data_IF_249193026590
#
_entry.id   IF_249193026590
#
_cell.length_a   1.000
_cell.length_b   1.000
_cell.length_c   1.000
_cell.angle_alpha   90.00
_cell.angle_beta   90.00
_cell.angle_gamma   90.00
#
_symmetry.space_group_name_H-M   'P 1'
#
loop_
_entity.id
_entity.type
_entity.pdbx_description
1 polymer ?
#
# COMPACT_ATOMS: atom_id res chain seq x y z
N UNK A 1 -9.31 0.90 26.15
CA UNK A 1 -9.59 1.79 24.99
C UNK A 1 -9.00 1.42 23.83
N UNK A 2 -7.07 1.68 24.32
CA UNK A 2 -6.37 1.71 23.38
C UNK A 2 -6.22 0.56 22.58
N UNK A 3 -6.17 -0.48 22.98
CA UNK A 3 -6.10 -1.89 21.89
C UNK A 3 -7.45 -2.00 20.87
N UNK A 4 -8.36 -1.61 21.44
CA UNK A 4 -9.58 -1.32 20.06
C UNK A 4 -8.74 -0.77 18.53
N UNK A 5 -8.11 0.08 19.02
CA UNK A 5 -7.25 1.05 17.48
C UNK A 5 -5.97 0.17 17.43
N UNK A 6 -5.24 -1.15 17.98
CA UNK A 6 -4.53 -1.44 17.41
C UNK A 6 -3.16 -1.35 18.62
N UNK A 7 -3.32 -0.85 19.99
CA UNK A 7 -2.26 -0.88 20.59
C UNK A 7 -1.62 -2.03 21.20
N UNK A 8 -0.35 -2.46 21.51
CA UNK A 8 0.11 -3.56 21.81
C UNK A 8 1.63 -3.44 22.55
N UNK A 9 2.46 -4.19 22.62
CA UNK A 9 3.40 -4.37 23.82
C UNK A 9 4.53 -3.48 23.13
N UNK A 10 4.76 -3.33 21.72
CA UNK A 10 5.55 -2.16 20.86
C UNK A 10 5.10 -0.95 21.35
N UNK A 11 3.94 -0.56 21.46
CA UNK A 11 3.68 1.18 21.75
C UNK A 11 3.61 1.33 23.15
N UNK A 12 3.54 0.02 23.88
CA UNK A 12 3.52 0.51 25.46
C UNK A 12 4.91 0.82 25.94
N UNK A 13 5.99 -0.11 25.31
CA UNK A 13 7.36 0.10 25.57
C UNK A 13 7.75 1.90 25.46
N UNK A 14 7.35 2.18 24.34
CA UNK A 14 7.57 3.36 24.21
C UNK A 14 7.19 4.56 25.09
N UNK A 15 5.72 3.95 25.52
CA UNK A 15 4.95 4.86 26.54
C UNK A 15 5.84 4.89 27.74
N UNK A 16 5.71 3.81 28.26
CA UNK A 16 7.00 3.77 29.57
C UNK A 16 8.86 4.58 29.29
N UNK A 17 8.99 4.23 27.95
CA UNK A 17 10.41 4.74 27.24
C UNK A 17 10.25 6.90 27.98
N UNK A 18 9.18 6.73 27.31
CA UNK A 18 8.85 8.62 27.45
C UNK A 18 8.50 8.78 28.84
N UNK A 19 7.87 8.19 29.64
CA UNK A 19 7.61 8.37 31.09
C UNK A 19 6.95 9.83 31.82
N UNK A 20 6.35 9.84 30.94
CA UNK A 20 5.42 10.98 30.91
C UNK A 20 3.72 11.03 30.77
N UNK A 21 3.70 11.02 32.12
CA UNK A 21 1.94 10.98 32.67
C UNK A 21 1.45 11.65 32.32
N UNK A 22 1.12 12.69 31.94
CA UNK A 22 0.66 13.94 31.79
C UNK A 22 -0.08 13.76 30.36
N UNK A 23 0.47 12.45 29.57
CA UNK A 23 0.21 12.23 27.78
C UNK A 23 -0.49 11.24 28.01
N UNK A 24 -2.00 11.83 27.53
CA UNK A 24 -3.08 11.06 27.09
C UNK A 24 -2.98 10.37 25.59
N UNK A 25 -2.55 9.15 25.30
CA UNK A 25 -2.13 8.37 24.10
C UNK A 25 -3.47 8.20 23.30
N UNK A 26 -3.28 8.54 22.06
CA UNK A 26 -4.54 8.19 21.04
C UNK A 26 -3.74 8.24 19.64
N UNK A 27 -4.87 7.37 19.01
CA UNK A 27 -4.67 7.00 17.53
C UNK A 27 -5.20 7.80 16.66
N UNK A 28 -4.08 8.75 15.25
CA UNK A 28 -4.28 9.68 14.72
C UNK A 28 -5.55 8.55 13.20
N UNK A 29 -6.72 9.12 13.50
CA UNK A 29 -7.56 8.83 12.63
C UNK A 29 -8.12 9.46 11.62
N UNK A 30 -8.01 11.16 11.67
CA UNK A 30 -8.03 11.92 10.47
C UNK A 30 -7.18 12.84 10.40
N UNK A 31 -6.62 13.33 9.24
CA UNK A 31 -5.76 14.33 8.97
C UNK A 31 -6.66 15.31 8.06
N UNK A 32 -6.68 16.53 8.66
CA UNK A 32 -7.73 17.56 7.77
C UNK A 32 -6.73 18.81 7.63
N UNK A 33 -5.94 19.74 6.53
CA UNK A 33 -5.44 21.01 6.50
C UNK A 33 -4.44 21.08 7.49
N UNK A 34 -3.28 19.88 8.45
CA UNK A 34 -2.60 20.45 9.38
C UNK A 34 -3.33 20.36 10.80
N UNK A 35 -4.30 19.93 10.52
CA UNK A 35 -5.13 19.42 12.04
C UNK A 35 -5.49 17.83 11.83
N UNK A 36 -5.30 17.18 13.21
CA UNK A 36 -5.55 15.78 13.78
C UNK A 36 -6.83 15.41 14.01
N UNK A 37 -7.77 14.77 13.84
CA UNK A 37 -8.76 13.77 15.07
C UNK A 37 -7.82 12.65 15.60
N UNK A 38 -8.03 12.50 16.56
CA UNK A 38 -7.33 11.11 17.47
C UNK A 38 -8.53 10.58 18.29
N UNK A 39 -8.46 9.31 18.48
CA UNK A 39 -9.25 8.35 19.21
C UNK A 39 -8.47 7.56 20.25
N UNK A 40 -8.88 7.38 21.72
CA UNK A 40 -8.22 6.69 22.40
C UNK A 40 -8.10 7.16 23.53
N UNK A 41 -7.37 7.19 24.65
CA UNK A 41 -7.06 8.08 26.16
C UNK A 41 -7.71 9.52 25.61
N UNK A 42 -7.26 10.07 24.54
CA UNK A 42 -8.16 11.36 24.30
C UNK A 42 -8.89 11.31 22.65
N UNK A 43 -9.81 12.00 22.47
CA UNK A 43 -10.90 11.84 21.71
C UNK A 43 -11.10 13.01 21.61
N UNK A 44 -10.82 13.83 20.04
CA UNK A 44 -11.00 14.89 19.25
C UNK A 44 -9.74 15.94 18.29
N UNK A 45 -10.29 16.74 18.52
CA UNK A 45 -9.57 17.40 17.12
C UNK A 45 -8.20 17.84 18.10
N UNK A 46 -7.24 17.91 17.39
CA UNK A 46 -5.74 18.05 18.10
C UNK A 46 -4.70 19.18 16.87
N UNK A 47 -3.71 19.68 17.30
CA UNK A 47 -2.84 20.27 17.02
C UNK A 47 -1.23 20.27 17.12
N UNK A 48 0.05 19.95 16.47
CA UNK A 48 1.02 19.86 17.00
C UNK A 48 1.77 21.43 17.95
N UNK A 49 2.65 20.64 18.85
CA UNK A 49 3.28 21.60 19.62
C UNK A 49 4.06 22.37 18.70
N UNK A 50 4.30 24.00 19.08
CA UNK A 50 4.92 24.86 18.51
C UNK A 50 6.73 24.17 18.70
N UNK A 51 6.89 23.18 19.56
CA UNK A 51 7.89 22.62 19.67
C UNK A 51 8.59 21.57 18.63
N UNK A 52 6.85 20.46 18.42
CA UNK A 52 7.28 19.51 17.46
C UNK A 52 7.43 20.03 16.19
N UNK A 53 6.93 21.02 16.08
CA UNK A 53 6.96 21.78 14.51
C UNK A 53 8.19 22.37 14.35
N UNK A 54 9.03 22.99 15.33
CA UNK A 54 10.14 23.02 15.07
C UNK A 54 11.00 21.89 14.86
N UNK A 55 10.78 20.83 15.63
CA UNK A 55 11.92 19.92 15.74
C UNK A 55 11.53 18.66 14.20
N UNK A 56 10.63 19.03 14.01
CA UNK A 56 10.51 18.41 12.32
C UNK A 56 11.56 18.96 11.41
N UNK A 57 11.79 17.81 11.00
CA UNK A 57 12.81 18.45 9.79
C UNK A 57 12.54 18.12 8.32
N UNK A 58 11.59 17.28 8.00
CA UNK A 58 10.12 17.24 6.80
C UNK A 58 8.85 16.57 7.10
N UNK A 59 8.08 16.96 6.04
CA UNK A 59 6.61 17.03 6.28
C UNK A 59 6.55 14.99 6.37
N UNK A 60 7.31 14.22 6.31
CA UNK A 60 7.35 12.86 7.35
C UNK A 60 7.31 12.50 8.42
N UNK A 61 8.47 14.01 9.19
CA UNK A 61 7.95 14.06 10.48
C UNK A 61 6.43 14.36 11.33
N UNK A 62 5.51 15.01 10.65
CA UNK A 62 4.41 15.12 10.87
C UNK A 62 3.59 13.67 11.35
N UNK A 63 2.96 13.91 12.58
CA UNK A 63 1.65 12.95 12.67
C UNK A 63 1.10 12.70 10.91
N UNK A 64 0.92 11.28 10.67
CA UNK A 64 -0.28 10.87 9.22
C UNK A 64 -1.11 9.82 9.86
N UNK A 65 -2.29 9.54 9.18
CA UNK A 65 -3.22 9.00 10.00
C UNK A 65 -2.68 7.26 10.20
N UNK A 66 -3.19 6.97 11.52
CA UNK A 66 -2.40 5.60 11.89
C UNK A 66 -1.61 5.58 12.57
N UNK A 67 -0.96 7.46 12.95
CA UNK A 67 0.10 7.13 13.86
C UNK A 67 -0.67 7.42 15.52
N UNK A 68 0.50 6.65 16.18
CA UNK A 68 0.14 6.98 18.18
C UNK A 68 0.72 8.30 18.45
N UNK A 69 -0.01 8.99 19.11
CA UNK A 69 0.75 10.65 19.44
C UNK A 69 0.18 10.56 21.05
N UNK A 70 1.17 11.01 21.62
CA UNK A 70 0.99 11.49 23.10
C UNK A 70 0.60 12.93 23.05
N UNK A 71 -0.78 13.29 23.92
CA UNK A 71 -1.86 14.59 23.66
C UNK A 71 -1.64 15.07 24.97
N UNK A 72 -1.36 16.28 25.48
CA UNK A 72 -1.76 17.16 26.09
C UNK A 72 -2.79 18.38 26.34
N UNK A 73 -3.92 18.57 26.71
CA UNK A 73 -4.59 19.69 26.38
C UNK A 73 -5.05 19.72 25.21
N UNK A 74 -5.40 18.53 24.38
CA UNK A 74 -5.67 18.97 22.86
C UNK A 74 -4.65 18.92 22.24
N UNK A 75 -2.92 19.14 22.60
CA UNK A 75 -1.81 19.64 21.92
C UNK A 75 -1.01 17.97 21.74
N UNK A 76 -0.96 17.71 20.59
CA UNK A 76 0.16 16.58 20.26
C UNK A 76 1.54 17.16 20.59
N UNK A 77 2.34 16.46 21.66
CA UNK A 77 3.53 16.51 22.35
C UNK A 77 4.68 15.72 21.53
N UNK A 78 4.10 14.47 21.34
CA UNK A 78 5.19 13.27 20.91
C UNK A 78 4.28 12.64 19.51
N UNK A 79 5.22 11.92 18.97
CA UNK A 79 4.53 10.99 18.14
C UNK A 79 5.43 9.70 18.43
N UNK A 80 4.76 8.44 18.56
CA UNK A 80 5.79 7.01 18.61
C UNK A 80 6.25 6.57 17.06
N UNK A 81 7.16 5.88 17.55
CA UNK A 81 7.59 5.07 16.58
C UNK A 81 6.72 4.32 15.34
N UNK A 82 6.81 4.07 14.11
CA UNK A 82 6.14 3.43 13.18
C UNK A 82 6.13 2.05 12.92
N UNK A 83 5.56 1.40 12.89
CA UNK A 83 5.74 -0.46 12.91
C UNK A 83 5.80 -0.35 11.49
N UNK A 84 5.03 0.21 10.29
CA UNK A 84 5.01 0.48 9.01
C UNK A 84 4.97 1.76 8.72
N UNK A 85 5.31 2.41 7.94
CA UNK A 85 5.56 3.68 7.02
C UNK A 85 5.32 3.56 5.54
N UNK A 86 4.06 4.05 5.15
CA UNK A 86 3.05 3.99 3.78
C UNK A 86 3.51 5.64 3.29
N UNK A 87 4.41 6.10 2.29
CA UNK A 87 4.62 6.94 1.78
C UNK A 87 4.62 7.36 0.54
N UNK A 88 4.47 8.56 0.04
CA UNK A 88 4.85 8.87 -1.42
C UNK A 88 5.33 10.47 -1.79
N UNK A 89 5.83 10.68 -2.67
CA UNK A 89 6.46 11.90 -3.04
C UNK A 89 5.53 12.92 -2.96
N UNK A 90 5.62 14.50 -2.38
CA UNK A 90 4.29 14.84 -2.47
C UNK A 90 4.95 16.11 -3.90
N UNK A 91 3.73 16.48 -4.23
CA UNK A 91 4.16 17.20 -5.56
C UNK A 91 4.47 18.86 -5.21
N UNK A 92 5.46 18.92 -5.73
CA UNK A 92 6.73 19.72 -5.33
C UNK A 92 8.09 20.20 -5.87
N UNK A 93 8.88 20.97 -6.16
CA UNK A 93 10.06 21.26 -6.36
C UNK A 93 11.02 20.85 -5.28
N UNK A 94 10.52 20.24 -3.89
CA UNK A 94 11.28 19.05 -3.47
C UNK A 94 11.15 17.89 -3.41
N UNK A 95 11.72 16.82 -3.27
CA UNK A 95 11.65 15.28 -3.06
C UNK A 95 11.38 14.89 -1.63
N UNK A 96 10.19 15.88 -1.46
CA UNK A 96 9.63 16.02 0.09
C UNK A 96 9.10 14.73 0.26
N UNK A 97 9.10 13.63 0.89
CA UNK A 97 8.59 12.17 1.48
C UNK A 97 7.35 12.99 2.51
N UNK A 98 6.33 12.49 2.12
CA UNK A 98 4.69 12.46 2.64
C UNK A 98 4.17 11.11 2.91
N UNK A 99 4.09 11.24 4.36
CA UNK A 99 3.41 9.58 4.74
C UNK A 99 1.57 10.04 4.66
N UNK A 100 1.44 8.58 3.90
CA UNK A 100 -0.15 8.53 3.56
C UNK A 100 -0.49 7.77 4.32
N UNK A 101 0.15 6.78 5.22
CA UNK A 101 -0.31 5.95 6.11
C UNK A 101 0.32 5.47 6.96
N UNK A 102 0.44 5.06 8.38
CA UNK A 102 1.50 4.53 9.55
C UNK A 102 0.45 3.42 10.11
N UNK A 103 0.91 2.71 10.30
CA UNK A 103 0.89 1.12 11.47
C UNK A 103 0.25 0.37 10.82
N UNK A 104 -0.17 0.13 9.65
CA UNK A 104 -0.76 -0.53 8.67
C UNK A 104 0.15 -2.13 9.01
N UNK A 105 -1.06 -2.82 9.44
CA UNK A 105 -0.46 -4.16 9.16
C UNK A 105 -0.72 -5.02 7.81
N UNK A 106 -1.48 -4.85 7.36
CA UNK A 106 -1.67 -5.58 6.29
C UNK A 106 -2.40 -4.49 4.98
N UNK A 107 -1.71 -4.76 3.87
CA UNK A 107 -2.19 -4.12 2.50
C UNK A 107 -2.74 -5.08 1.32
N UNK A 108 -3.86 -4.84 1.19
CA UNK A 108 -4.38 -6.06 0.07
C UNK A 108 -4.07 -4.78 -1.25
N UNK A 109 -3.01 -5.69 -1.80
CA UNK A 109 -3.00 -5.29 -3.03
C UNK A 109 -3.93 -5.96 -4.01
N UNK A 110 -5.03 -4.62 -4.28
CA UNK A 110 -6.23 -5.42 -5.50
C UNK A 110 -6.15 -4.98 -6.95
N UNK A 111 -5.90 -6.87 -7.75
CA UNK A 111 -6.33 -6.46 -9.42
C UNK A 111 -7.21 -7.14 -9.62
N UNK A 112 -7.63 -6.74 -10.74
CA UNK A 112 -8.84 -7.37 -11.20
C UNK A 112 -8.60 -8.91 -12.66
N UNK A 113 -9.02 -9.55 -12.15
CA UNK A 113 -9.76 -11.01 -13.14
C UNK A 113 -10.47 -10.77 -14.55
N UNK A 114 -10.13 -10.73 -15.87
CA UNK A 114 -10.68 -11.24 -16.57
C UNK A 114 -10.04 -10.19 -18.03
N UNK A 115 -10.17 -10.60 -19.09
CA UNK A 115 -9.66 -10.89 -20.50
C UNK A 115 -9.64 -9.16 -20.91
N UNK A 116 -10.57 -7.97 -20.22
CA UNK A 116 -10.30 -6.55 -20.73
C UNK A 116 -9.62 -6.23 -19.81
N UNK A 117 -8.71 -6.74 -18.41
CA UNK A 117 -8.07 -5.34 -17.74
C UNK A 117 -6.53 -6.31 -17.62
N UNK A 118 -5.51 -5.90 -18.67
CA UNK A 118 -4.05 -5.64 -18.69
C UNK A 118 -3.38 -5.51 -17.40
N UNK A 119 -3.61 -5.74 -16.25
CA UNK A 119 -3.57 -5.01 -14.59
C UNK A 119 -2.98 -6.51 -14.11
N UNK A 120 -3.14 -7.39 -14.34
CA UNK A 120 -2.22 -8.68 -14.29
C UNK A 120 -0.73 -8.77 -14.33
N UNK A 121 0.00 -7.26 -14.93
CA UNK A 121 1.60 -7.66 -15.58
C UNK A 121 2.12 -7.80 -14.14
N UNK A 122 2.96 -9.34 -14.19
CA UNK A 122 3.60 -9.46 -13.40
C UNK A 122 4.75 -8.59 -12.76
N UNK A 123 5.45 -8.06 -13.53
CA UNK A 123 6.62 -7.04 -12.79
C UNK A 123 5.92 -5.86 -12.22
N UNK A 124 4.99 -5.38 -12.32
CA UNK A 124 4.01 -4.50 -11.55
C UNK A 124 3.38 -4.79 -10.41
N UNK A 125 3.25 -6.17 -10.22
CA UNK A 125 2.66 -6.65 -9.50
C UNK A 125 3.83 -7.06 -8.25
N UNK A 126 4.89 -7.80 -8.33
CA UNK A 126 6.42 -7.61 -8.03
C UNK A 126 6.88 -6.57 -7.40
N UNK A 127 6.49 -5.39 -7.86
CA UNK A 127 7.09 -3.72 -7.54
C UNK A 127 5.96 -3.10 -6.79
N UNK A 128 4.70 -3.75 -6.15
CA UNK A 128 3.98 -3.53 -5.54
C UNK A 128 4.18 -4.29 -3.79
N UNK A 129 4.44 -5.70 -4.85
CA UNK A 129 5.03 -6.58 -3.70
C UNK A 129 6.28 -5.60 -2.48
N UNK A 130 7.43 -5.79 -3.88
CA UNK A 130 8.42 -4.73 -2.84
C UNK A 130 8.45 -3.12 -2.41
N UNK A 131 7.15 -2.73 -2.76
CA UNK A 131 6.88 -1.76 -2.01
C UNK A 131 5.99 -1.43 -0.51
N UNK A 132 4.97 -2.18 -0.44
CA UNK A 132 4.25 -2.65 0.57
C UNK A 132 5.24 -3.92 1.97
N UNK A 133 6.11 -4.51 1.09
CA UNK A 133 7.29 -4.95 2.15
C UNK A 133 8.36 -4.15 2.54
N UNK A 134 8.91 -3.32 2.06
CA UNK A 134 9.46 -2.15 2.08
C UNK A 134 8.97 -0.68 3.53
N UNK A 135 8.06 -1.14 3.37
CA UNK A 135 6.60 -0.31 4.10
C UNK A 135 6.44 -0.78 5.31
N UNK A 136 7.27 -2.08 5.63
CA UNK A 136 7.19 -2.50 6.73
C UNK A 136 4.93 -3.51 6.89
N UNK A 137 4.63 -3.71 5.73
CA UNK A 137 2.86 -4.30 6.03
C UNK A 137 3.15 -5.52 5.36
N UNK A 138 2.27 -6.76 5.67
CA UNK A 138 1.71 -7.78 4.93
C UNK A 138 1.45 -7.52 3.81
N UNK A 139 1.92 -7.56 2.59
CA UNK A 139 0.96 -8.16 1.49
C UNK A 139 0.19 -9.12 1.43
N UNK A 140 -1.22 -8.51 0.97
CA UNK A 140 -1.83 -10.02 0.07
C UNK A 140 -2.24 -9.70 -1.22
N UNK A 141 -2.82 -10.22 -2.06
CA UNK A 141 -3.32 -10.26 -3.36
C UNK A 141 -4.49 -10.57 -3.47
N UNK A 142 -5.44 -9.66 -4.08
CA UNK A 142 -6.51 -9.71 -3.87
C UNK A 142 -6.88 -9.95 -5.29
N UNK A 143 -7.37 -10.55 -6.04
CA UNK A 143 -7.52 -11.06 -7.20
C UNK A 143 -9.55 -10.78 -6.88
N UNK A 144 -9.70 -9.19 -7.50
CA UNK A 144 -11.53 -8.89 -7.74
C UNK A 144 -11.73 -9.60 -9.05
N UNK A 145 -13.44 -9.58 -9.35
CA UNK A 145 -13.86 -10.04 -10.41
C UNK A 145 -13.71 -11.44 -10.71
N UNK A 146 -13.85 -12.00 -10.11
CA UNK A 146 -13.63 -13.38 -10.19
C UNK A 146 -14.95 -13.81 -11.16
N UNK A 147 -16.26 -13.16 -10.78
CA UNK A 147 -17.31 -13.36 -11.88
C UNK A 147 -17.05 -13.02 -13.30
N UNK A 148 -16.26 -12.19 -13.55
CA UNK A 148 -15.61 -11.87 -15.18
C UNK A 148 -14.63 -13.22 -15.94
N UNK A 149 -13.93 -14.14 -14.81
CA UNK A 149 -13.02 -14.87 -15.46
C UNK A 149 -13.46 -16.45 -15.48
N UNK A 150 -13.58 -16.97 -16.96
CA UNK A 150 -13.76 -18.62 -17.04
C UNK A 150 -13.42 -19.53 -15.87
N UNK A 151 -11.96 -19.23 -15.44
CA UNK A 151 -11.05 -19.92 -14.52
C UNK A 151 -10.36 -19.08 -13.50
N UNK A 152 -10.92 -18.30 -12.41
CA UNK A 152 -10.24 -17.92 -11.28
C UNK A 152 -9.50 -18.48 -10.89
N UNK A 153 -9.56 -20.13 -10.30
CA UNK A 153 -8.96 -20.21 -9.33
C UNK A 153 -7.68 -20.87 -10.08
N UNK A 154 -7.42 -21.08 -11.35
CA UNK A 154 -6.54 -21.71 -12.18
C UNK A 154 -5.57 -20.31 -12.61
N UNK A 155 -5.79 -19.12 -12.58
CA UNK A 155 -5.12 -17.75 -12.55
C UNK A 155 -5.08 -17.60 -11.07
N UNK A 156 -5.28 -17.62 -10.23
CA UNK A 156 -4.88 -17.41 -8.84
C UNK A 156 -3.90 -18.52 -8.55
N UNK A 157 -3.81 -19.71 -8.98
CA UNK A 157 -2.90 -20.70 -8.64
C UNK A 157 -1.67 -20.88 -9.09
N UNK A 158 -1.77 -20.23 -10.83
CA UNK A 158 -0.67 -19.36 -11.38
C UNK A 158 0.16 -18.17 -10.49
N UNK A 159 -0.67 -17.55 -9.69
CA UNK A 159 0.19 -16.37 -9.17
C UNK A 159 0.72 -17.11 -7.97
N UNK A 160 -0.11 -17.99 -7.25
CA UNK A 160 0.48 -18.36 -6.19
C UNK A 160 1.87 -19.21 -6.23
N UNK A 161 1.78 -19.70 -7.21
CA UNK A 161 3.27 -20.74 -7.95
C UNK A 161 3.94 -19.64 -7.98
N UNK A 162 4.01 -18.65 -8.63
CA UNK A 162 5.24 -17.28 -8.74
C UNK A 162 5.50 -16.56 -7.56
N UNK A 163 4.50 -16.47 -6.51
CA UNK A 163 4.35 -15.57 -5.49
C UNK A 163 4.25 -16.92 -4.20
N UNK A 164 5.33 -17.49 -3.58
CA UNK A 164 5.60 -18.83 -2.91
C UNK A 164 5.05 -17.91 -1.47
N UNK A 165 5.69 -16.96 -1.49
CA UNK A 165 5.12 -16.18 0.23
C UNK A 165 4.07 -14.90 -0.06
N UNK A 166 3.14 -15.28 -0.58
CA UNK A 166 2.25 -13.55 -1.12
C UNK A 166 1.27 -14.95 -0.94
N UNK A 167 -0.05 -14.38 0.26
CA UNK A 167 -1.55 -14.88 -0.01
C UNK A 167 -2.21 -14.00 -0.93
N UNK A 168 -2.52 -15.00 -2.30
CA UNK A 168 -3.40 -14.93 -3.46
C UNK A 168 -4.59 -15.42 -2.92
N UNK A 169 -5.72 -14.18 -2.96
CA UNK A 169 -6.90 -14.40 -2.57
C UNK A 169 -7.88 -13.89 -3.41
N UNK A 170 -8.63 -15.11 -4.14
CA UNK A 170 -9.96 -14.51 -5.16
C UNK A 170 -11.03 -14.22 -4.34
N UNK A 171 -12.04 -12.94 -4.98
CA UNK A 171 -13.14 -12.08 -4.68
C UNK A 171 -14.29 -11.58 -5.95
N UNK A 172 -15.66 -11.50 -5.55
CA UNK A 172 -16.62 -10.76 -6.69
C UNK A 172 -17.05 -10.23 -5.78
N UNK A 173 -16.49 -9.10 -5.78
CA UNK A 173 -17.56 -7.78 -4.97
C UNK A 173 -18.67 -7.35 -5.31
N UNK A 174 -19.24 -7.21 -6.88
CA UNK A 174 -20.50 -6.72 -7.44
C UNK A 174 -21.52 -8.33 -7.34
N UNK A 175 -21.26 -9.21 -6.52
CA UNK A 175 -22.72 -10.44 -6.55
C UNK A 175 -23.34 -9.63 -5.33
N UNK A 176 -24.37 -10.33 -5.14
CA UNK A 176 -25.60 -10.46 -4.25
C UNK A 176 -24.76 -10.99 -2.85
N UNK A 177 -25.93 -11.07 -1.54
CA UNK A 177 -25.34 -11.41 0.08
C UNK A 177 -24.49 -12.59 -0.52
N UNK A 178 -24.17 -13.36 -1.05
CA UNK A 178 -23.26 -14.32 -1.36
C UNK A 178 -22.10 -13.88 -1.48
N UNK A 179 -21.73 -12.76 -2.43
CA UNK A 179 -20.32 -12.39 -2.89
C UNK A 179 -19.99 -11.69 -2.02
N UNK A 180 -21.06 -10.98 -0.97
CA UNK A 180 -20.71 -10.44 0.23
C UNK A 180 -20.47 -11.30 1.42
N UNK A 181 -21.01 -12.17 1.25
CA UNK A 181 -20.07 -13.29 2.49
C UNK A 181 -18.84 -14.25 1.64
N UNK A 182 -18.82 -14.52 0.50
CA UNK A 182 -17.48 -14.77 -0.24
C UNK A 182 -16.56 -13.90 0.55
N UNK A 183 -16.60 -12.80 -0.10
CA UNK A 183 -15.32 -11.43 0.39
C UNK A 183 -15.01 -11.09 1.24
N UNK A 184 -15.87 -11.06 2.27
CA UNK A 184 -15.85 -11.16 4.03
C UNK A 184 -15.08 -12.35 4.86
N UNK A 185 -15.99 -13.46 3.98
CA UNK A 185 -15.25 -14.96 4.03
C UNK A 185 -13.45 -15.05 3.98
N UNK A 186 -13.31 -14.53 2.25
CA UNK A 186 -12.02 -14.74 2.36
C UNK A 186 -10.73 -13.63 2.31
N UNK A 187 -11.22 -12.79 2.79
CA UNK A 187 -10.65 -11.78 3.61
C UNK A 187 -10.59 -11.72 5.31
N UNK A 188 -11.54 -12.44 6.00
CA UNK A 188 -11.62 -12.71 7.07
C UNK A 188 -10.27 -12.63 7.98
N UNK A 189 -9.37 -13.65 7.60
CA UNK A 189 -8.26 -14.10 8.16
C UNK A 189 -6.86 -12.61 8.83
N UNK A 190 -7.80 -11.30 7.58
CA UNK A 190 -6.96 -10.41 8.15
C UNK A 190 -7.05 -9.37 8.57
N UNK A 191 -8.82 -9.58 8.68
CA UNK A 191 -9.67 -8.41 9.39
C UNK A 191 -9.97 -8.89 10.57
N UNK A 192 -8.60 -9.18 11.51
CA UNK A 192 -9.32 -9.61 12.99
C UNK A 192 -9.22 -8.30 13.79
N UNK A 193 -10.05 -8.21 14.86
CA UNK A 193 -10.04 -7.26 15.67
C UNK A 193 -8.56 -6.44 16.09
N UNK A 194 -8.75 -5.26 16.22
CA UNK A 194 -7.54 -4.35 16.16
C UNK A 194 -6.32 -4.49 15.24
N UNK A 195 -6.72 -5.16 14.00
CA UNK A 195 -5.68 -4.74 12.89
C UNK A 195 -6.02 -3.98 11.89
N UNK A 196 -5.02 -3.27 11.37
CA UNK A 196 -4.95 -2.22 10.38
C UNK A 196 -4.70 -2.48 9.16
N UNK A 197 -5.64 -2.36 8.11
CA UNK A 197 -6.18 -2.84 6.68
C UNK A 197 -5.96 -1.49 6.15
N UNK A 198 -5.06 -1.80 4.91
CA UNK A 198 -5.36 -0.41 3.56
C UNK A 198 -5.15 -1.37 2.03
N UNK A 199 -6.22 -0.60 1.42
CA UNK A 199 -5.99 -0.72 -0.31
C UNK A 199 -5.47 -0.46 -1.21
N UNK A 200 -4.69 -0.61 -1.90
CA UNK A 200 -3.97 -0.14 -3.32
C UNK A 200 -4.31 -1.40 -4.17
N UNK A 201 -3.91 -0.66 -5.30
CA UNK A 201 -4.48 -1.36 -6.69
C UNK A 201 -4.74 -0.21 -7.63
N UNK A 202 -4.76 -0.60 -9.02
CA UNK A 202 -5.00 0.15 -10.36
C UNK A 202 -6.36 0.70 -10.35
N UNK A 203 -6.57 1.90 -10.79
CA UNK A 203 -8.10 2.58 -10.95
C UNK A 203 -9.06 1.29 -11.80
N UNK A 204 -9.89 1.34 -11.39
CA UNK A 204 -11.16 0.85 -12.02
C UNK A 204 -11.63 -0.91 -11.73
N UNK A 205 -10.33 -1.32 -10.57
CA UNK A 205 -10.18 -2.77 -10.23
C UNK A 205 -11.43 -2.78 -8.61
N UNK A 206 -11.69 -2.10 -8.30
CA UNK A 206 -13.30 -2.33 -7.36
C UNK A 206 -12.58 -2.12 -5.92
N UNK A 207 -12.02 -1.35 -5.35
CA UNK A 207 -11.29 -1.03 -4.30
C UNK A 207 -12.39 -0.84 -3.34
N UNK A 208 -13.23 0.79 -4.12
CA UNK A 208 -13.98 1.11 -3.53
C UNK A 208 -15.11 0.46 -3.50
N UNK A 209 -16.04 -0.29 -4.21
CA UNK A 209 -16.50 -1.44 -3.74
C UNK A 209 -16.37 -2.67 -2.71
N UNK A 210 -14.86 -3.11 -2.86
CA UNK A 210 -14.45 -3.73 -1.59
C UNK A 210 -14.75 -2.79 -0.08
N UNK A 211 -14.44 -1.76 0.17
CA UNK A 211 -13.99 -1.05 1.04
C UNK A 211 -16.07 -0.78 1.27
N UNK A 212 -16.70 -0.75 0.64
CA UNK A 212 -17.86 -0.28 0.64
C UNK A 212 -18.91 -1.92 1.10
N UNK A 213 -18.37 -2.66 0.92
CA UNK A 213 -19.15 -4.01 1.23
C UNK A 213 -18.22 -4.20 2.66
N UNK A 214 -17.01 -4.22 3.04
CA UNK A 214 -16.27 -3.96 4.30
C UNK A 214 -17.00 -3.66 5.30
N UNK A 215 -17.26 -2.19 5.10
CA UNK A 215 -17.90 -1.21 5.93
C UNK A 215 -19.36 -2.05 6.10
N UNK A 216 -19.91 -2.63 5.73
CA UNK A 216 -21.28 -2.63 5.46
C UNK A 216 -22.31 -1.81 4.99
N UNK A 217 -22.93 -2.38 3.96
CA UNK A 217 -23.67 -1.92 2.95
C UNK A 217 -24.21 -0.40 2.70
N UNK A 218 -24.12 0.36 3.53
CA UNK A 218 -24.75 2.19 3.48
C UNK A 218 -23.49 3.17 3.75
N UNK A 219 -22.69 3.11 4.57
CA UNK A 219 -21.20 3.96 4.79
C UNK A 219 -20.95 5.10 3.80
N UNK A 220 -20.66 4.61 2.46
CA UNK A 220 -20.03 5.82 1.18
C UNK A 220 -21.43 6.23 0.72
N UNK A 221 -22.46 5.47 0.78
CA UNK A 221 -23.68 5.82 -0.26
C UNK A 221 -24.42 7.34 0.42
N UNK A 222 -24.60 7.25 1.99
CA UNK A 222 -24.82 8.55 2.84
C UNK A 222 -23.33 9.57 2.35
N UNK A 223 -22.29 9.00 2.11
CA UNK A 223 -21.16 10.35 1.77
C UNK A 223 -21.64 10.95 0.25
N UNK A 224 -22.25 9.57 -0.82
CA UNK A 224 -22.49 10.46 -2.03
C UNK A 224 -23.92 11.46 -2.38
N UNK A 225 -24.71 11.04 -1.10
CA UNK A 225 -25.69 12.14 -1.06
C UNK A 225 -25.47 13.17 -0.84
N UNK A 226 -24.61 13.75 0.09
CA UNK A 226 -24.60 14.93 0.09
C UNK A 226 -23.33 15.87 -0.67
N UNK A 227 -22.63 14.89 -1.90
CA UNK A 227 -21.85 16.05 -2.79
C UNK A 227 -22.20 15.25 -4.21
N UNK A 228 -23.61 16.52 -4.44
CA UNK A 228 -23.76 16.88 -5.59
C UNK A 228 -23.68 16.28 -7.41
N UNK A 229 -24.52 15.14 -7.28
CA UNK A 229 -24.91 15.44 -8.75
C UNK A 229 -24.00 14.99 -10.31
N UNK A 230 -22.74 15.03 -9.96
CA UNK A 230 -22.00 14.63 -11.57
C UNK A 230 -20.79 13.83 -10.88
N UNK A 231 -20.84 11.92 -11.01
CA UNK A 231 -19.88 11.24 -10.79
C UNK A 231 -18.36 11.58 -10.86
N UNK A 232 -18.21 11.61 -9.43
CA UNK A 232 -16.35 12.26 -9.42
C UNK A 232 -15.90 11.24 -8.19
N UNK A 233 -16.16 10.03 -8.28
CA UNK A 233 -16.07 9.55 -6.73
C UNK A 233 -14.66 10.12 -6.04
N UNK A 234 -14.76 11.15 -5.63
CA UNK A 234 -13.22 11.32 -4.92
C UNK A 234 -13.73 11.78 -3.52
N UNK A 235 -13.04 11.01 -2.57
CA UNK A 235 -12.98 10.40 -1.26
C UNK A 235 -11.94 11.59 -0.93
N UNK A 236 -12.49 12.40 -0.27
CA UNK A 236 -11.02 13.79 -0.27
C UNK A 236 -10.66 13.60 0.98
N UNK A 237 -11.17 13.14 2.03
CA UNK A 237 -10.17 12.46 3.62
C UNK A 237 -9.52 11.35 3.95
N UNK A 238 -8.51 11.83 4.17
CA UNK A 238 -7.73 10.62 4.97
C UNK A 238 -8.25 10.23 6.07
N UNK A 239 -8.63 9.22 6.24
CA UNK A 239 -9.06 8.41 7.07
C UNK A 239 -9.25 7.18 7.90
N UNK A 240 -8.81 6.55 8.73
CA UNK A 240 -9.15 5.89 9.64
C UNK A 240 -10.18 5.12 10.57
N UNK A 241 -11.00 3.91 9.58
CA UNK A 241 -12.56 3.74 9.69
C UNK A 241 -12.52 2.30 10.55
N UNK A 242 -13.18 2.01 11.55
CA UNK A 242 -13.73 1.25 12.05
C UNK A 242 -14.75 0.21 11.48
N UNK A 243 -14.48 -0.83 10.86
CA UNK A 243 -14.74 -1.98 10.35
C UNK A 243 -16.19 -2.52 10.96
N UNK A 244 -17.54 -3.28 10.93
CA UNK A 244 -17.90 -4.61 11.20
C UNK A 244 -17.08 -5.68 11.66
N UNK A 245 -16.86 -6.25 13.40
CA UNK A 245 -15.97 -6.93 13.52
C UNK A 245 -14.62 -6.49 13.75
N UNK A 246 -14.48 -5.20 13.98
CA UNK A 246 -13.41 -4.48 15.20
C UNK A 246 -11.91 -4.03 14.14
N UNK A 247 -11.70 -4.82 13.18
CA UNK A 247 -11.07 -4.14 12.33
C UNK A 247 -10.68 -2.91 11.96
N UNK A 248 -9.68 -2.47 11.54
CA UNK A 248 -9.32 -0.86 11.12
C UNK A 248 -8.88 -1.02 9.79
N UNK A 249 -9.75 0.02 8.61
CA UNK A 249 -9.61 0.01 7.17
C UNK A 249 -9.01 1.70 7.10
N UNK A 250 -7.54 1.75 6.38
CA UNK A 250 -7.37 3.38 6.13
C UNK A 250 -7.69 3.39 4.95
N UNK A 251 -8.25 4.51 4.61
CA UNK A 251 -8.30 4.70 3.28
C UNK A 251 -8.01 6.10 2.86
N UNK A 252 -6.66 6.53 2.16
CA UNK A 252 -6.45 7.70 2.09
C UNK A 252 -5.92 8.56 0.31
N UNK A 253 -6.33 9.17 0.12
CA UNK A 253 -6.04 9.54 -1.46
C UNK A 253 -4.97 9.66 -1.56
N UNK A 254 -4.12 8.72 -2.16
CA UNK A 254 -2.99 8.36 -2.03
C UNK A 254 -2.22 7.08 -1.75
N UNK A 255 -2.99 6.16 -1.52
CA UNK A 255 -2.78 4.61 -1.38
C UNK A 255 -3.69 3.77 -2.54
N UNK A 256 -4.76 4.36 -3.13
CA UNK A 256 -5.17 4.23 -4.36
C UNK A 256 -4.53 4.32 -5.84
N UNK A 257 -3.44 4.76 -5.70
CA UNK A 257 -2.20 4.49 -6.67
C UNK A 257 -0.93 4.26 -5.60
N UNK A 258 -0.42 3.51 -5.54
CA UNK A 258 1.26 3.15 -5.17
C UNK A 258 1.67 3.70 -6.60
N UNK A 259 2.50 5.00 -6.41
CA UNK A 259 2.90 5.03 -8.01
C UNK A 259 4.42 4.70 -7.25
N UNK A 260 4.99 3.36 -7.90
CA UNK A 260 6.83 3.03 -7.56
C UNK A 260 7.42 4.68 -7.90
N UNK A 261 8.37 4.58 -6.68
CA UNK A 261 9.47 6.10 -6.84
C UNK A 261 9.71 6.17 -8.12
N UNK A 262 8.91 7.74 -8.88
CA UNK A 262 8.83 8.15 -9.83
C UNK A 262 9.89 8.30 -10.93
N UNK A 263 11.19 7.53 -10.51
CA UNK A 263 12.38 7.64 -11.86
C UNK A 263 12.26 6.39 -12.69
N UNK A 264 11.29 5.44 -12.27
CA UNK A 264 11.36 4.21 -13.19
C UNK A 264 9.67 4.31 -14.51
N UNK A 265 8.89 4.39 -13.39
CA UNK A 265 7.16 4.27 -14.22
C UNK A 265 7.75 5.36 -15.18
N UNK A 266 7.63 6.77 -15.10
CA UNK A 266 8.58 7.39 -16.10
C UNK A 266 9.38 7.16 -17.53
N UNK A 267 10.04 6.37 -17.00
CA UNK A 267 10.87 5.67 -17.89
C UNK A 267 9.93 4.67 -18.80
N UNK A 268 9.20 4.13 -18.07
CA UNK A 268 8.34 2.86 -18.56
C UNK A 268 7.04 3.38 -20.02
N UNK A 269 6.68 5.23 -18.72
CA UNK A 269 5.55 5.39 -19.86
C UNK A 269 6.51 6.10 -20.62
N UNK A 270 7.57 6.36 -20.94
CA UNK A 270 8.39 6.98 -21.89
C UNK A 270 9.34 6.58 -23.22
N UNK A 271 8.81 4.83 -22.86
CA UNK A 271 10.06 3.99 -23.57
C UNK A 271 8.15 2.82 -23.74
N UNK A 272 6.85 2.73 -23.37
CA UNK A 272 6.15 1.71 -23.50
C UNK A 272 6.34 0.94 -24.87
N UNK A 273 6.70 1.46 -25.96
CA UNK A 273 6.78 0.83 -27.18
C UNK A 273 8.63 0.06 -26.74
N UNK A 274 8.75 -0.20 -26.25
CA UNK A 274 10.34 -1.20 -25.75
C UNK A 274 9.67 -2.05 -24.49
N UNK A 275 8.99 -1.36 -23.45
CA UNK A 275 8.48 -2.24 -22.66
C UNK A 275 7.62 -3.38 -23.02
N UNK A 276 6.38 -3.09 -24.29
CA UNK A 276 6.01 -4.10 -24.87
C UNK A 276 6.61 -4.87 -25.85
N UNK A 277 7.83 -4.56 -26.62
CA UNK A 277 9.09 -5.93 -27.23
C UNK A 277 9.54 -6.40 -26.28
N UNK A 278 9.78 -5.97 -24.77
CA UNK A 278 10.80 -6.72 -24.05
C UNK A 278 9.81 -7.61 -23.92
N UNK A 279 8.70 -8.17 -23.97
CA UNK A 279 7.47 -8.67 -23.42
C UNK A 279 7.59 -10.15 -24.21
N UNK A 280 8.52 -9.68 -25.72
CA UNK A 280 8.30 -11.02 -26.80
C UNK A 280 9.75 -11.46 -26.92
N UNK A 281 10.64 -11.17 -25.55
CA UNK A 281 12.41 -11.58 -25.56
C UNK A 281 12.05 -13.41 -25.23
N UNK A 282 12.84 -13.71 -25.57
CA UNK A 282 13.15 -14.83 -25.19
C UNK A 282 13.25 -14.81 -23.33
N UNK A 283 14.37 -14.39 -22.86
CA UNK A 283 15.17 -14.11 -21.82
C UNK A 283 14.47 -12.99 -21.03
N UNK A 284 13.67 -13.21 -19.71
CA UNK A 284 13.37 -12.36 -18.91
C UNK A 284 14.02 -11.58 -18.33
N UNK A 285 15.40 -11.46 -17.94
CA UNK A 285 16.55 -10.87 -18.07
C UNK A 285 17.69 -10.34 -19.13
N UNK A 286 16.55 -10.47 -20.39
CA UNK A 286 17.64 -9.63 -21.38
C UNK A 286 17.43 -7.95 -21.54
N UNK A 287 19.00 -7.83 -21.42
CA UNK A 287 19.58 -6.45 -21.49
C UNK A 287 19.48 -5.79 -22.72
N UNK A 288 18.83 -6.55 -23.71
CA UNK A 288 18.79 -6.22 -25.14
C UNK A 288 20.10 -5.61 -25.71
N UNK A 289 21.20 -5.96 -25.23
CA UNK A 289 22.79 -5.71 -25.83
C UNK A 289 22.76 -7.13 -26.90
N UNK A 290 21.77 -7.21 -27.70
CA UNK A 290 22.24 -8.59 -28.82
C UNK A 290 22.55 -9.92 -28.15
N UNK A 291 21.70 -9.97 -27.52
CA UNK A 291 21.31 -11.46 -26.62
C UNK A 291 20.43 -11.87 -28.14
N UNK A 292 21.02 -13.67 -28.20
CA UNK A 292 19.72 -14.30 -29.02
C UNK A 292 18.79 -14.46 -29.28
N UNK A 293 17.69 -14.03 -29.90
CA UNK A 293 16.45 -13.94 -29.92
C UNK A 293 16.07 -12.92 -29.11
N UNK A 294 16.68 -11.76 -29.53
CA UNK A 294 16.16 -10.63 -28.51
C UNK A 294 15.11 -10.08 -29.39
N UNK A 295 13.57 -9.92 -29.19
CA UNK A 295 12.63 -8.97 -29.73
C UNK A 295 12.85 -7.50 -29.99
N UNK A 296 13.43 -6.94 -29.19
CA UNK A 296 13.95 -5.57 -29.06
C UNK A 296 15.25 -5.33 -30.30
N UNK A 297 16.05 -5.88 -29.95
CA UNK A 297 17.14 -5.89 -31.29
C UNK A 297 16.61 -6.21 -32.63
N UNK A 298 15.85 -7.35 -32.28
CA UNK A 298 15.07 -7.50 -33.85
C UNK A 298 13.90 -6.54 -34.35
N UNK A 299 13.23 -5.63 -33.51
CA UNK A 299 12.46 -4.61 -33.87
C UNK A 299 13.93 -3.47 -33.97
N UNK A 300 14.76 -2.72 -33.91
CA UNK A 300 15.77 -2.39 -34.09
C UNK A 300 16.19 -2.73 -35.29
N UNK A 301 16.58 -3.97 -35.71
CA UNK A 301 17.05 -4.83 -37.20
C UNK A 301 16.30 -4.19 -37.84
N UNK A 302 14.80 -4.55 -37.55
CA UNK A 302 13.66 -4.47 -38.97
C UNK A 302 13.49 -2.90 -38.74
N UNK A 303 14.03 -2.14 -38.19
CA UNK A 303 13.32 -0.66 -38.68
C UNK A 303 12.10 -0.11 -38.06
N UNK A 304 11.65 -1.24 -36.95
CA UNK A 304 10.28 -0.80 -36.27
C UNK A 304 10.40 -0.14 -34.92
N UNK A 305 11.95 0.03 -34.32
CA UNK A 305 12.82 1.08 -32.81
C UNK A 305 13.43 0.96 -33.66
N UNK A 306 13.68 2.98 -32.70
CA UNK A 306 14.35 3.59 -33.38
C UNK A 306 16.08 3.07 -32.81
N UNK A 307 17.57 3.38 -32.84
CA UNK A 307 18.28 2.81 -32.02
C UNK A 307 19.00 3.59 -31.38
N UNK A 308 18.74 5.03 -31.44
CA UNK A 308 18.82 6.20 -30.42
C UNK A 308 18.34 5.64 -29.28
N UNK A 309 16.15 5.75 -29.84
CA UNK A 309 15.62 5.48 -28.52
C UNK A 309 16.01 4.53 -27.89
N UNK A 310 16.47 3.34 -27.82
CA UNK A 310 17.10 2.11 -27.26
C UNK A 310 18.10 2.55 -26.53
N UNK A 311 18.86 3.37 -27.20
CA UNK A 311 20.71 4.05 -26.23
C UNK A 311 19.93 4.65 -25.55
N UNK A 312 18.90 5.29 -25.68
CA UNK A 312 18.52 6.53 -24.56
C UNK A 312 17.78 5.37 -23.26
N UNK A 313 17.34 4.89 -23.87
CA UNK A 313 16.76 3.91 -22.81
C UNK A 313 17.51 3.28 -22.07
N UNK A 314 18.34 2.49 -22.27
CA UNK A 314 19.75 1.93 -21.76
C UNK A 314 20.42 2.77 -20.74
N UNK A 315 21.37 3.61 -21.50
CA UNK A 315 21.38 5.20 -20.68
C UNK A 315 20.24 5.15 -19.38
N UNK A 316 19.34 5.64 -19.50
CA UNK A 316 18.51 5.82 -18.16
C UNK A 316 18.55 4.79 -16.57
N UNK A 317 18.70 3.51 -17.85
CA UNK A 317 18.09 2.21 -16.41
C UNK A 317 19.93 2.22 -16.27
N UNK A 318 21.08 2.44 -16.81
CA UNK A 318 22.23 2.32 -16.30
C UNK A 318 22.26 3.70 -14.99
N UNK A 319 21.81 4.71 -15.20
CA UNK A 319 22.01 5.96 -14.09
C UNK A 319 20.88 5.46 -12.87
N UNK A 320 19.98 4.75 -13.16
CA UNK A 320 19.09 4.48 -12.32
C UNK A 320 19.73 3.33 -11.29
N UNK A 321 20.71 1.92 -11.69
CA UNK A 321 21.11 1.27 -11.04
C UNK A 321 22.32 1.94 -10.52
N UNK A 322 23.01 3.05 -10.72
CA UNK A 322 24.03 3.40 -9.89
C UNK A 322 23.88 4.35 -8.96
N UNK A 323 22.37 4.82 -8.38
CA UNK A 323 21.76 5.65 -7.47
C UNK A 323 21.23 4.50 -6.75
N UNK A 324 20.73 3.54 -6.94
CA UNK A 324 19.85 2.83 -6.18
C UNK A 324 21.10 1.80 -5.42
N UNK A 325 22.27 1.63 -5.90
CA UNK A 325 23.87 1.17 -5.57
C UNK A 325 24.53 2.00 -4.56
N UNK A 326 24.06 3.63 -4.30
CA UNK A 326 24.10 4.35 -3.26
C UNK A 326 23.42 4.55 -2.28
N UNK A 327 22.14 3.69 -2.34
CA UNK A 327 21.08 3.98 -1.25
C UNK A 327 21.13 2.85 -0.53
N UNK A 328 21.71 1.40 -1.09
CA UNK A 328 21.68 0.46 -0.73
C UNK A 328 23.12 0.04 0.76
N UNK A 329 24.06 1.03 1.11
CA UNK A 329 24.85 1.14 2.60
C UNK A 329 24.40 1.10 3.23
N UNK A 330 23.49 2.27 2.95
CA UNK A 330 22.66 2.64 4.69
C UNK A 330 21.19 1.74 4.97
N UNK A 331 20.92 1.40 3.86
CA UNK A 331 19.60 0.62 4.29
C UNK A 331 20.00 -1.01 4.83
N UNK A 332 21.10 -1.63 4.49
CA UNK A 332 21.06 -3.08 4.24
C UNK A 332 20.94 -3.56 5.97
N UNK A 333 21.40 -3.00 6.72
CA UNK A 333 21.78 -3.54 8.33
C UNK A 333 19.58 -2.95 8.45
N UNK A 334 19.40 -2.07 8.35
CA UNK A 334 17.99 -1.66 8.53
C UNK A 334 17.19 -3.12 8.26
N UNK A 335 17.14 -2.87 6.85
CA UNK A 335 16.53 -4.09 5.83
C UNK A 335 16.31 -5.53 6.71
N UNK A 336 18.12 -5.80 7.24
CA UNK A 336 18.23 -7.12 7.62
C UNK A 336 17.04 -7.23 9.35
N UNK A 337 16.71 -5.94 9.43
CA UNK A 337 16.31 -6.47 10.85
C UNK A 337 14.80 -5.92 11.02
N UNK A 338 14.27 -5.72 9.72
CA UNK A 338 12.70 -5.46 9.41
C UNK A 338 11.94 -6.57 8.59
N UNK A 339 13.04 -7.19 7.68
CA UNK A 339 13.11 -8.47 7.38
C UNK A 339 12.65 -9.94 8.44
N UNK A 340 13.83 -9.84 9.49
CA UNK A 340 13.42 -10.46 10.63
C UNK A 340 11.79 -10.73 11.31
N UNK A 341 11.49 -8.89 11.60
CA UNK A 341 9.86 -8.93 12.19
C UNK A 341 9.18 -9.39 11.44
N UNK A 342 9.27 -8.99 9.75
CA UNK A 342 7.99 -9.80 8.58
C UNK A 342 8.13 -10.99 8.42
N UNK A 343 8.99 -11.91 8.84
CA UNK A 343 9.46 -13.37 9.09
C UNK A 343 8.66 -13.88 10.21
N UNK A 344 8.42 -13.00 11.16
CA UNK A 344 7.70 -13.22 12.36
C UNK A 344 6.00 -13.01 12.34
N UNK A 345 5.91 -12.12 11.34
CA UNK A 345 4.34 -11.43 11.50
C UNK A 345 3.70 -12.63 10.54
N UNK A 346 4.30 -12.87 9.51
CA UNK A 346 4.05 -13.87 8.27
C UNK A 346 3.42 -15.61 9.01
N UNK A 347 4.56 -15.56 10.06
CA UNK A 347 4.64 -16.63 10.85
C UNK A 347 2.80 -16.86 11.38
N UNK A 348 3.10 -15.78 12.12
CA UNK A 348 1.90 -15.79 13.08
C UNK A 348 0.50 -15.28 12.23
N UNK A 349 0.51 -15.17 11.00
CA UNK A 349 -0.86 -14.93 10.69
C UNK A 349 -0.63 -16.63 9.97
N UNK A 350 -0.05 -17.76 9.76
CA UNK A 350 -0.27 -18.62 8.94
C UNK A 350 -0.40 -19.56 10.15
N UNK A 351 0.41 -19.38 11.44
CA UNK A 351 -0.05 -20.38 12.52
C UNK A 351 -1.52 -19.79 12.98
N UNK A 352 -2.03 -18.77 13.23
CA UNK A 352 -3.58 -18.28 13.52
C UNK A 352 -4.37 -19.45 12.67
N UNK A 353 -4.28 -19.10 10.97
CA UNK A 353 -5.31 -19.49 10.17
C UNK A 353 -5.85 -20.94 10.62
N UNK A 354 -4.33 -22.20 10.82
CA UNK A 354 -4.32 -23.32 10.98
C UNK A 354 -5.00 -23.75 11.82
N UNK A 355 -5.57 -22.74 13.01
CA UNK A 355 -6.84 -22.88 13.98
C UNK A 355 -7.60 -22.78 14.17
N UNK A 356 -8.32 -22.03 12.71
CA UNK A 356 -9.15 -21.28 12.43
C UNK A 356 -10.18 -22.35 11.45
N UNK A 357 -9.25 -23.23 10.44
CA UNK A 357 -9.90 -24.51 10.12
C UNK A 357 -10.05 -25.57 10.98
#
# INVERSE_FOLDING_TARGET
MLVRFGWNAFFEEQRERLGRSDLQFARVVEEQRGAWRVAGEFDGWTEVSGRFRHESASGADFPAVGDWVGVSAGIIHARLERKSTVSRKAAGRAVDEQVVAANVDTIFLVTALGEATSDLNPRRLERYLTMVWEAGAVPVVVLNKADLSADPEGEAESLRSRLPFVDVVTVSALRDDAGLKGCATSLGPYLQPAQTVALVGSSGVGKSTIVNRLLGSEAQRVRDIAADGRGRHTTTARQLLELPGGALLIDTPGMRELQPWADESAVESAFDDIAALALECRFTDCMHHGEPDCAVAAAVDGGRLDPDRLEHYRRLLREMAFEERKRDKSAAAEHKRRWKQMHQAQKALYTRRERLE
#
